data_IF_306225556947
#
_entry.id   IF_306225556947
#
_cell.length_a   1.000
_cell.length_b   1.000
_cell.length_c   1.000
_cell.angle_alpha   90.00
_cell.angle_beta   90.00
_cell.angle_gamma   90.00
#
_symmetry.space_group_name_H-M   'P 1'
#
loop_
_entity.id
_entity.type
_entity.pdbx_description
1 polymer ?
#
# COMPACT_ATOMS: atom_id res chain seq x y z
N UNK A 1 51.57 -19.68 17.57
CA UNK A 1 51.00 -18.53 17.78
C UNK A 1 50.33 -17.69 17.10
N UNK A 2 51.20 -17.52 16.34
CA UNK A 2 50.62 -16.78 14.91
C UNK A 2 50.16 -17.27 13.45
N UNK A 3 49.79 -18.55 13.74
CA UNK A 3 49.58 -19.40 12.57
C UNK A 3 47.60 -19.87 13.28
N UNK A 4 47.97 -19.12 14.54
CA UNK A 4 45.95 -19.15 15.07
C UNK A 4 45.69 -18.20 14.87
N UNK A 5 46.11 -16.94 15.21
CA UNK A 5 45.89 -15.43 14.66
C UNK A 5 45.70 -15.31 13.40
N UNK A 6 46.03 -16.40 12.71
CA UNK A 6 45.43 -16.13 11.02
C UNK A 6 44.30 -16.53 10.99
N UNK A 7 44.50 -17.49 11.11
CA UNK A 7 43.08 -18.62 11.55
C UNK A 7 41.63 -17.54 11.77
N UNK A 8 42.28 -17.65 12.89
CA UNK A 8 40.93 -16.54 13.36
C UNK A 8 40.47 -15.41 12.48
N UNK A 9 41.49 -14.63 11.71
CA UNK A 9 41.11 -13.64 11.03
C UNK A 9 40.49 -14.00 9.87
N UNK A 10 40.88 -15.26 9.21
CA UNK A 10 39.85 -15.85 8.06
C UNK A 10 38.73 -15.67 8.74
N UNK A 11 38.38 -16.65 9.29
CA UNK A 11 37.17 -16.63 10.21
C UNK A 11 36.09 -15.95 10.23
N UNK A 12 36.78 -14.48 10.98
CA UNK A 12 36.26 -13.29 10.80
C UNK A 12 35.47 -12.63 9.71
N UNK A 13 36.43 -12.52 9.08
CA UNK A 13 36.29 -12.02 7.17
C UNK A 13 34.77 -12.60 6.50
N UNK A 14 34.88 -14.21 6.72
CA UNK A 14 33.91 -14.90 6.35
C UNK A 14 32.33 -14.42 7.12
N UNK A 15 32.60 -14.10 8.45
CA UNK A 15 31.04 -13.98 9.12
C UNK A 15 30.96 -12.14 9.05
N UNK A 16 31.59 -11.85 8.32
CA UNK A 16 31.51 -10.42 8.42
C UNK A 16 30.62 -9.74 6.43
N UNK A 17 30.14 -10.93 6.35
CA UNK A 17 29.12 -11.23 4.87
C UNK A 17 28.41 -11.10 5.34
N UNK A 18 27.71 -9.87 6.68
CA UNK A 18 26.70 -10.41 7.02
C UNK A 18 25.73 -9.06 7.22
N UNK A 19 25.31 -8.15 5.94
CA UNK A 19 24.44 -7.28 5.87
C UNK A 19 23.76 -7.02 4.66
N UNK A 20 22.78 -8.29 4.22
CA UNK A 20 22.07 -8.20 2.73
C UNK A 20 21.48 -6.89 3.79
N UNK A 21 21.45 -6.31 2.47
CA UNK A 21 20.87 -4.83 2.84
C UNK A 21 19.61 -4.96 2.06
N UNK A 22 18.80 -5.00 3.69
CA UNK A 22 16.90 -6.21 3.00
C UNK A 22 16.64 -4.43 2.35
N UNK A 23 16.87 -4.49 1.15
CA UNK A 23 15.92 -3.38 0.63
C UNK A 23 14.41 -3.44 0.53
N UNK A 24 13.42 -2.36 0.78
CA UNK A 24 12.27 -3.11 1.07
C UNK A 24 11.40 -2.60 -0.28
N UNK A 25 10.24 -2.82 -0.89
CA UNK A 25 9.87 -2.94 -1.92
C UNK A 25 8.34 -2.59 -1.03
N UNK A 26 7.84 -1.32 -1.70
CA UNK A 26 6.48 -0.91 -1.35
C UNK A 26 4.96 -1.06 -2.21
N UNK A 27 3.84 -1.64 -1.94
CA UNK A 27 2.86 -1.20 -3.41
C UNK A 27 2.09 -0.74 -2.14
N UNK A 28 0.99 0.38 -2.74
CA UNK A 28 -0.50 0.63 -2.85
C UNK A 28 -1.69 0.55 -3.38
N UNK A 29 -2.25 -0.58 -2.65
CA UNK A 29 -3.68 -1.08 -3.32
C UNK A 29 -4.66 0.18 -3.63
N UNK A 30 -5.57 0.67 -4.39
CA UNK A 30 -6.50 1.75 -4.01
C UNK A 30 -7.85 0.90 -4.32
N UNK A 31 -8.59 0.85 -3.45
CA UNK A 31 -10.07 -0.05 -3.82
C UNK A 31 -10.89 0.91 -3.79
N UNK A 32 -11.79 1.72 -4.63
CA UNK A 32 -12.54 2.57 -5.17
C UNK A 32 -13.65 2.20 -4.88
N UNK A 33 -14.49 3.58 -3.80
CA UNK A 33 -16.36 2.64 -3.59
C UNK A 33 -16.99 3.14 -4.70
N UNK A 34 -18.00 2.32 -4.99
CA UNK A 34 -19.18 2.53 -5.93
C UNK A 34 -20.25 3.09 -4.87
N UNK A 35 -21.41 3.56 -5.83
CA UNK A 35 -22.56 4.24 -5.45
C UNK A 35 -23.25 3.34 -4.40
N UNK A 36 -24.05 3.29 -3.76
CA UNK A 36 -25.21 2.56 -2.67
C UNK A 36 -26.26 2.77 -3.73
N UNK A 37 -27.35 1.48 -3.88
CA UNK A 37 -28.28 1.35 -4.50
C UNK A 37 -29.56 2.31 -4.05
N UNK A 38 -29.19 2.30 -2.53
CA UNK A 38 -29.87 3.85 -2.13
C UNK A 38 -29.40 4.98 -1.64
N UNK A 39 -29.57 6.15 -2.11
CA UNK A 39 -29.01 7.78 -2.01
C UNK A 39 -27.75 7.39 -2.85
N UNK A 40 -27.78 7.12 -4.03
CA UNK A 40 -26.31 7.13 -5.00
C UNK A 40 -25.65 8.14 -4.86
N UNK A 41 -26.00 9.41 -4.78
CA UNK A 41 -25.90 10.67 -5.32
C UNK A 41 -25.31 11.51 -3.69
N UNK A 42 -25.62 10.77 -2.52
CA UNK A 42 -25.46 11.93 -1.46
C UNK A 42 -25.09 11.18 -0.03
N UNK A 43 -25.49 9.32 -0.36
CA UNK A 43 -25.01 8.75 0.61
C UNK A 43 -23.51 8.55 0.66
N UNK A 44 -23.57 7.63 1.73
CA UNK A 44 -21.82 6.95 1.34
C UNK A 44 -21.36 5.51 0.49
N UNK A 45 -20.15 5.93 0.00
CA UNK A 45 -20.10 4.67 -1.01
C UNK A 45 -19.83 3.46 -0.33
N UNK A 46 -19.76 2.46 -1.04
CA UNK A 46 -20.08 1.23 -0.68
C UNK A 46 -18.97 0.62 -1.21
N UNK A 47 -17.95 -0.58 -0.31
CA UNK A 47 -16.51 -0.92 -0.54
C UNK A 47 -16.80 -2.44 -0.89
N UNK A 48 -16.90 -3.23 -1.99
CA UNK A 48 -16.30 -4.86 -2.25
C UNK A 48 -15.44 -5.26 -1.26
N UNK A 49 -16.34 -6.60 -0.58
CA UNK A 49 -15.25 -7.37 0.06
C UNK A 49 -13.79 -7.73 -0.51
N UNK A 50 -12.87 -7.17 0.05
CA UNK A 50 -11.52 -7.07 -0.18
C UNK A 50 -10.90 -8.68 0.42
N UNK A 51 -11.55 -9.65 1.21
CA UNK A 51 -11.00 -10.35 1.80
C UNK A 51 -10.10 -11.64 0.71
N UNK A 52 -10.18 -12.08 -0.31
CA UNK A 52 -9.64 -12.32 -1.32
C UNK A 52 -8.24 -11.49 -1.97
N UNK A 53 -8.15 -10.45 -2.07
CA UNK A 53 -7.18 -9.64 -2.48
C UNK A 53 -6.29 -9.46 -1.30
N UNK A 54 -6.13 -9.60 0.09
CA UNK A 54 -5.73 -9.60 1.06
C UNK A 54 -5.07 -10.95 1.21
N UNK A 55 -6.02 -11.70 0.84
CA UNK A 55 -5.46 -13.25 0.91
C UNK A 55 -4.50 -13.64 0.04
N UNK A 56 -4.44 -12.98 -1.03
CA UNK A 56 -4.13 -13.07 -2.11
C UNK A 56 -1.96 -12.63 -2.41
N UNK A 57 -2.44 -11.06 -1.10
CA UNK A 57 -1.22 -10.14 -1.08
C UNK A 57 -0.48 -11.05 0.24
N UNK A 58 -1.01 -11.65 1.40
CA UNK A 58 -0.52 -12.31 1.96
C UNK A 58 0.37 -13.54 1.36
N UNK A 59 -0.47 -14.29 0.56
CA UNK A 59 0.41 -15.41 -0.38
C UNK A 59 1.35 -15.36 -1.08
N UNK A 60 1.64 -14.32 -1.37
CA UNK A 60 2.44 -13.64 -2.43
C UNK A 60 3.69 -12.65 -1.62
N UNK A 61 3.57 -12.80 0.04
CA UNK A 61 4.52 -12.79 0.64
C UNK A 61 4.98 -10.97 0.72
N UNK A 62 3.38 -10.16 0.81
CA UNK A 62 3.13 -9.24 1.24
C UNK A 62 2.90 -8.98 2.44
N UNK A 63 3.23 -8.35 3.05
CA UNK A 63 2.81 -7.66 4.41
C UNK A 63 1.93 -6.10 4.46
N UNK A 64 0.77 -6.33 4.94
CA UNK A 64 -0.12 -5.00 5.13
C UNK A 64 0.39 -4.40 6.26
N UNK A 65 0.83 -2.71 6.35
CA UNK A 65 1.58 -2.16 7.01
C UNK A 65 0.33 -1.19 7.69
N UNK A 66 -0.20 -0.63 6.63
CA UNK A 66 -1.19 0.60 6.48
C UNK A 66 -2.40 0.73 5.80
N UNK A 67 -3.32 1.28 6.26
CA UNK A 67 -4.30 1.75 5.50
C UNK A 67 -4.71 3.14 5.55
N UNK A 68 -5.46 3.55 4.43
CA UNK A 68 -5.78 5.17 4.74
C UNK A 68 -6.85 5.41 3.55
N UNK A 69 -7.44 6.51 4.08
CA UNK A 69 -8.91 6.60 3.24
C UNK A 69 -8.22 8.24 2.28
N UNK A 70 -8.65 8.33 1.02
CA UNK A 70 -8.78 9.40 0.80
C UNK A 70 -10.68 9.62 0.02
N UNK A 71 -10.61 11.20 0.66
CA UNK A 71 -11.91 11.85 0.94
C UNK A 71 -12.33 12.30 -0.76
N UNK A 72 -13.73 12.41 -1.34
CA UNK A 72 -14.04 12.71 -2.19
C UNK A 72 -15.52 13.89 -2.15
N UNK A 73 -15.43 14.49 -3.20
CA UNK A 73 -16.87 15.30 -3.20
C UNK A 73 -18.01 14.95 -3.53
N UNK A 74 -19.09 15.14 -2.71
CA UNK A 74 -20.43 14.16 -2.74
C UNK A 74 -21.42 15.21 -2.96
N UNK A 75 -21.16 16.41 -3.89
CA UNK A 75 -22.18 17.73 -4.56
C UNK A 75 -21.86 18.44 -3.81
N UNK A 76 -22.08 20.08 -4.67
CA UNK A 76 -22.14 21.33 -4.11
C UNK A 76 -23.49 21.80 -3.38
N UNK A 77 -23.37 22.73 -1.75
CA UNK A 77 -24.14 22.35 -1.35
C UNK A 77 -24.97 24.40 -1.56
N UNK A 78 -25.67 24.47 -2.78
CA UNK A 78 -26.49 25.44 -3.05
C UNK A 78 -27.06 25.05 -4.79
N UNK A 79 -28.28 25.37 -4.39
CA UNK A 79 -29.13 25.69 -5.58
C UNK A 79 -30.96 24.99 -5.87
N UNK A 80 -30.93 23.83 -5.43
CA UNK A 80 -31.77 23.41 -5.04
C UNK A 80 -33.00 23.35 -3.40
N UNK A 81 -34.35 24.08 -3.94
CA UNK A 81 -34.97 24.30 -2.28
C UNK A 81 -35.13 22.92 -1.78
N UNK A 82 -34.72 21.77 -1.87
CA UNK A 82 -35.61 20.56 -1.68
C UNK A 82 -33.84 20.14 -0.50
N UNK A 83 -32.50 21.29 -0.80
CA UNK A 83 -31.62 20.80 -0.01
C UNK A 83 -32.32 21.16 2.03
N UNK A 84 -31.41 20.43 2.62
CA UNK A 84 -31.71 20.51 4.09
C UNK A 84 -30.76 21.30 4.79
N UNK A 85 -31.69 22.48 5.03
CA UNK A 85 -30.95 23.94 5.97
C UNK A 85 -29.88 23.43 7.20
N UNK A 86 -28.44 23.35 6.60
CA UNK A 86 -27.57 23.06 7.41
C UNK A 86 -25.95 22.23 6.71
N UNK A 87 -24.85 23.61 7.40
CA UNK A 87 -23.83 22.93 6.56
C UNK A 87 -23.10 20.83 6.40
N UNK A 88 -23.53 20.55 5.76
CA UNK A 88 -23.67 19.29 5.86
C UNK A 88 -21.98 18.82 4.88
N UNK A 89 -21.42 18.28 5.54
CA UNK A 89 -19.91 17.95 5.05
C UNK A 89 -19.80 17.12 3.27
N UNK A 90 -19.47 18.37 2.23
CA UNK A 90 -19.49 17.84 1.01
C UNK A 90 -18.73 16.77 0.96
N UNK A 91 -17.76 15.78 1.64
CA UNK A 91 -17.27 14.69 1.39
C UNK A 91 -17.43 13.89 2.01
N UNK A 92 -17.03 12.45 1.16
CA UNK A 92 -17.43 11.44 1.87
C UNK A 92 -15.68 10.11 1.09
N UNK A 93 -15.78 9.06 2.22
CA UNK A 93 -14.34 8.52 1.84
C UNK A 93 -14.56 7.54 0.12
N UNK A 94 -13.65 8.23 -0.61
CA UNK A 94 -13.78 7.56 -1.83
C UNK A 94 -13.06 6.36 -2.29
N UNK A 95 -11.78 6.47 -1.43
CA UNK A 95 -10.79 5.45 -1.53
C UNK A 95 -9.94 4.87 -0.63
N UNK A 96 -10.05 3.32 -0.28
CA UNK A 96 -9.50 2.78 1.42
C UNK A 96 -8.10 2.55 0.07
N UNK A 97 -6.89 2.74 0.62
CA UNK A 97 -5.65 2.39 0.39
C UNK A 97 -4.96 1.28 1.17
N UNK A 98 -4.82 0.58 0.69
CA UNK A 98 -3.50 -0.66 1.48
C UNK A 98 -2.41 -0.87 1.11
N UNK A 99 -1.54 -0.26 2.15
CA UNK A 99 -0.13 -0.19 2.38
C UNK A 99 0.36 -1.26 2.32
N UNK A 100 1.20 -2.15 1.53
CA UNK A 100 1.84 -3.13 1.58
C UNK A 100 3.20 -3.05 1.78
N UNK A 101 4.23 -3.66 2.77
CA UNK A 101 5.69 -4.22 2.34
C UNK A 101 6.30 -5.42 1.70
N UNK A 102 7.37 -5.29 1.37
CA UNK A 102 8.21 -7.53 1.35
C UNK A 102 9.77 -6.41 1.39
N UNK A 103 10.34 -7.61 1.21
CA UNK A 103 11.88 -7.33 0.97
C UNK A 103 12.10 -7.63 -0.39
N UNK A 104 12.76 -6.73 -0.94
CA UNK A 104 12.34 -6.40 -2.79
C UNK A 104 13.52 -7.69 -3.28
N UNK A 105 12.81 -8.50 -4.54
CA UNK A 105 13.41 -9.50 -4.96
C UNK A 105 14.49 -8.98 -6.41
N UNK A 106 14.71 -7.77 -6.35
CA UNK A 106 15.73 -6.98 -7.28
C UNK A 106 14.93 -7.45 -8.64
N UNK A 107 13.72 -7.59 -8.86
CA UNK A 107 13.43 -8.24 -10.08
C UNK A 107 12.44 -7.01 -10.88
N UNK A 108 11.91 -5.84 -10.20
CA UNK A 108 11.47 -4.71 -10.63
C UNK A 108 12.52 -4.04 -11.38
N UNK A 109 13.42 -3.62 -10.50
CA UNK A 109 14.92 -2.93 -10.98
C UNK A 109 15.33 -3.20 -12.52
N UNK A 110 15.90 -4.47 -12.41
CA UNK A 110 15.98 -5.15 -13.64
C UNK A 110 14.64 -4.81 -14.89
N UNK A 111 13.62 -4.72 -14.67
CA UNK A 111 12.44 -4.55 -15.66
C UNK A 111 12.63 -2.49 -15.72
N UNK A 112 12.75 -2.29 -14.76
CA UNK A 112 12.84 -0.73 -15.03
C UNK A 112 13.77 -0.27 -16.04
N UNK A 113 15.07 -1.09 -16.00
CA UNK A 113 16.58 -0.37 -16.28
C UNK A 113 16.44 -1.34 -17.90
N UNK A 114 15.43 -2.42 -18.41
CA UNK A 114 15.22 -2.84 -19.79
C UNK A 114 14.28 -1.65 -20.64
N UNK A 115 13.30 -0.99 -19.72
CA UNK A 115 12.23 0.04 -20.69
C UNK A 115 13.29 1.17 -21.32
N UNK A 116 14.46 1.66 -20.55
CA UNK A 116 15.49 2.83 -20.80
C UNK A 116 16.43 2.30 -21.60
N UNK A 117 16.44 1.18 -22.37
CA UNK A 117 17.05 1.16 -23.85
C UNK A 117 16.10 0.81 -24.89
#
# INVERSE_FOLDING_TARGET
MKKFILGFCLIAMLASCGSKNEQWEYKVVKVAGHDAEIAADFGTLVFADQTAMLNKMGKEGWELVSAYTETGTAFPNFGNSDYVTGIRDNTRTAVVNFVFKRISDGKEEVKKLAKKK
#
